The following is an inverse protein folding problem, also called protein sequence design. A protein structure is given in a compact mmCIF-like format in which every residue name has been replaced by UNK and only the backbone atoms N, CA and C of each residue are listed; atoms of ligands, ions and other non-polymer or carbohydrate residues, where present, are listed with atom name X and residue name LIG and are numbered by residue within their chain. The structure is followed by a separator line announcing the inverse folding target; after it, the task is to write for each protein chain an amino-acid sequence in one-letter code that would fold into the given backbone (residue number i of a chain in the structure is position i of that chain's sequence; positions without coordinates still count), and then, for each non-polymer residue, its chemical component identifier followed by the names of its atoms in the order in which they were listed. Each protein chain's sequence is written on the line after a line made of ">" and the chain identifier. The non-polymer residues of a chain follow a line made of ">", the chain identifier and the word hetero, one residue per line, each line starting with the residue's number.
data_IF_251126659221
#
_entry.id   IF_251126659221
#
_cell.length_a   1.000
_cell.length_b   1.000
_cell.length_c   1.000
_cell.angle_alpha   90.00
_cell.angle_beta   90.00
_cell.angle_gamma   90.00
#
_symmetry.space_group_name_H-M   'P 1'
#
loop_
_entity.id
_entity.type
_entity.pdbx_description
1 polymer ?
#
# COMPACT_ATOMS: atom_id res chain seq x y z
N UNK A 1 5.19 6.68 22.64
CA UNK A 1 5.19 6.71 21.15
C UNK A 1 6.68 6.32 20.55
N UNK A 2 7.67 4.96 20.82
CA UNK A 2 8.79 4.95 21.21
C UNK A 2 9.35 4.99 19.37
N UNK A 3 10.55 4.78 19.17
CA UNK A 3 11.56 5.56 18.01
C UNK A 3 11.30 4.49 16.67
N UNK A 4 10.40 3.80 16.63
CA UNK A 4 9.71 3.44 15.41
C UNK A 4 8.56 3.01 14.88
N UNK A 5 8.55 4.04 14.83
CA UNK A 5 6.85 4.23 14.59
C UNK A 5 6.89 4.65 12.72
N UNK A 6 6.26 3.10 11.89
CA UNK A 6 6.02 3.09 10.46
C UNK A 6 5.23 4.43 9.92
N UNK A 7 6.35 5.44 9.95
CA UNK A 7 6.50 6.67 8.93
C UNK A 7 6.36 6.62 7.92
N UNK A 8 5.38 7.07 6.91
CA UNK A 8 5.97 6.46 5.53
C UNK A 8 5.48 8.48 5.41
N UNK A 9 6.49 8.70 4.15
CA UNK A 9 6.38 10.19 3.95
C UNK A 9 5.15 9.86 2.54
N UNK A 10 4.65 11.17 2.16
CA UNK A 10 3.75 11.04 0.80
C UNK A 10 4.06 12.29 0.04
N UNK A 11 4.17 12.30 -1.36
CA UNK A 11 4.03 13.89 -1.68
C UNK A 11 2.54 13.89 -1.63
N UNK A 12 2.97 15.47 -1.64
CA UNK A 12 1.69 16.21 -1.07
C UNK A 12 1.78 17.53 -2.24
N UNK A 13 0.64 18.59 -2.50
CA UNK A 13 0.18 19.68 -3.16
C UNK A 13 0.99 20.75 -1.71
N UNK A 14 0.23 21.85 -2.45
CA UNK A 14 0.56 23.18 -1.18
C UNK A 14 -0.75 22.81 -0.14
N UNK A 15 -1.52 22.19 -0.28
CA UNK A 15 -2.65 21.67 0.48
C UNK A 15 -3.24 20.17 0.58
N UNK A 16 -3.71 19.60 1.71
CA UNK A 16 -4.02 18.11 0.98
C UNK A 16 -5.14 17.79 -0.50
N UNK A 17 -4.41 17.19 -1.34
CA UNK A 17 -5.24 16.52 -2.30
C UNK A 17 -6.15 15.42 -2.40
N UNK A 18 -7.60 15.66 -3.10
CA UNK A 18 -8.27 14.40 -2.76
C UNK A 18 -7.56 13.20 -2.74
N UNK A 19 -6.62 12.75 -3.28
CA UNK A 19 -6.07 11.48 -3.51
C UNK A 19 -5.58 11.36 -1.79
N UNK A 20 -4.40 12.26 -1.41
CA UNK A 20 -4.01 12.19 0.21
C UNK A 20 -5.37 12.30 0.77
N UNK A 21 -6.13 12.62 1.30
CA UNK A 21 -7.62 12.46 1.61
C UNK A 21 -8.40 11.25 1.90
N UNK A 22 -8.61 10.57 0.75
CA UNK A 22 -8.94 9.68 0.39
C UNK A 22 -8.35 8.40 1.33
N UNK A 23 -6.89 8.15 1.24
CA UNK A 23 -5.80 7.79 2.04
C UNK A 23 -5.86 7.90 3.64
N UNK A 24 -6.22 9.23 3.98
CA UNK A 24 -6.75 9.85 5.63
C UNK A 24 -7.88 9.01 5.76
N UNK A 25 -8.77 9.17 5.21
CA UNK A 25 -10.07 8.59 5.82
C UNK A 25 -10.31 7.67 5.55
N UNK A 26 -9.41 6.52 4.43
CA UNK A 26 -9.48 4.90 4.33
C UNK A 26 -8.95 4.60 5.55
N UNK A 27 -7.80 5.07 6.39
CA UNK A 27 -7.00 5.06 7.63
C UNK A 27 -7.77 5.69 8.81
N UNK A 28 -8.88 6.34 9.09
CA UNK A 28 -9.55 6.66 9.76
C UNK A 28 -10.69 5.70 10.06
N UNK A 29 -11.27 5.27 8.95
CA UNK A 29 -12.17 4.25 9.09
C UNK A 29 -12.20 3.06 9.60
N UNK A 30 -10.58 2.65 9.15
CA UNK A 30 -9.97 1.38 9.56
C UNK A 30 -10.07 1.16 11.04
N UNK A 31 -9.76 2.77 12.10
CA UNK A 31 -9.39 2.25 13.04
C UNK A 31 -10.84 2.54 14.04
N UNK A 32 -11.74 2.96 13.14
CA UNK A 32 -13.26 3.57 13.51
C UNK A 32 -12.79 4.77 14.17
N UNK A 33 -12.24 5.58 13.73
CA UNK A 33 -12.48 7.28 13.55
C UNK A 33 -13.29 7.72 12.51
N UNK A 34 -14.07 8.58 13.29
CA UNK A 34 -15.24 9.25 12.27
C UNK A 34 -15.09 10.83 11.69
N UNK A 35 -14.39 11.29 12.88
CA UNK A 35 -13.55 12.62 12.41
C UNK A 35 -12.09 12.61 12.92
N UNK A 36 -11.38 13.53 12.21
CA UNK A 36 -10.05 13.81 12.43
C UNK A 36 -9.82 14.99 13.20
N UNK A 37 -8.71 15.10 14.31
CA UNK A 37 -8.41 16.53 14.53
C UNK A 37 -7.65 17.27 14.30
N UNK A 38 -7.82 18.49 13.66
CA UNK A 38 -7.22 19.21 12.64
C UNK A 38 -6.60 20.49 14.05
N UNK A 39 -5.18 20.31 13.78
CA UNK A 39 -4.09 21.13 14.78
C UNK A 39 -3.05 22.18 13.83
N UNK A 40 -3.50 23.17 13.56
CA UNK A 40 -2.96 24.16 13.03
C UNK A 40 -1.22 25.11 14.01
N UNK A 41 -0.83 25.44 13.63
CA UNK A 41 0.66 25.64 14.39
C UNK A 41 -0.42 26.54 15.07
N UNK A 42 0.18 27.14 15.76
CA UNK A 42 -0.39 28.18 17.29
C UNK A 42 -2.04 28.69 17.34
N UNK A 43 -2.80 27.76 16.97
CA UNK A 43 -4.18 27.72 17.04
C UNK A 43 -4.86 26.55 17.68
N UNK A 44 -5.56 26.44 18.60
CA UNK A 44 -6.78 25.47 18.96
C UNK A 44 -7.34 24.36 18.25
N UNK A 45 -7.20 23.24 18.65
CA UNK A 45 -7.27 21.94 17.41
C UNK A 45 -8.85 22.11 17.49
N UNK A 46 -9.49 21.69 16.34
CA UNK A 46 -10.37 21.60 15.56
C UNK A 46 -10.95 19.86 15.00
N UNK A 47 -12.32 20.01 15.19
CA UNK A 47 -12.93 18.63 14.13
C UNK A 47 -12.79 18.94 13.26
N UNK A 48 -12.96 18.11 12.02
CA UNK A 48 -12.97 17.82 10.75
C UNK A 48 -13.45 16.60 10.71
N UNK A 49 -15.03 16.50 9.00
CA UNK A 49 -14.98 15.19 9.09
C UNK A 49 -14.72 14.90 7.88
N UNK A 50 -15.07 13.26 7.83
CA UNK A 50 -13.84 12.57 7.07
C UNK A 50 -14.39 12.31 5.27
N UNK A 51 -15.50 13.83 5.37
CA UNK A 51 -16.33 13.42 3.79
C UNK A 51 -15.68 14.01 2.63
N UNK A 52 -15.46 13.42 1.53
CA UNK A 52 -14.18 14.39 0.13
C UNK A 52 -15.32 15.54 0.14
N UNK A 53 -15.18 16.48 -0.60
CA UNK A 53 -13.62 16.69 -0.54
C UNK A 53 -13.01 17.43 0.60
N UNK A 54 -11.50 17.27 0.55
CA UNK A 54 -10.58 17.75 1.79
C UNK A 54 -11.37 18.98 1.82
N UNK A 55 -11.27 19.27 3.40
CA UNK A 55 -11.65 20.85 3.44
C UNK A 55 -10.49 22.02 3.35
N UNK A 56 -10.80 22.81 2.68
CA UNK A 56 -9.83 23.75 1.97
C UNK A 56 -9.05 24.56 3.28
N UNK A 57 -9.74 24.67 3.80
CA UNK A 57 -8.75 25.74 5.31
C UNK A 57 -8.12 24.80 5.52
N UNK A 58 -7.34 23.48 5.32
CA UNK A 58 -6.05 23.09 5.86
C UNK A 58 -4.85 23.30 5.32
N UNK A 59 -4.36 24.03 5.71
CA UNK A 59 -3.09 24.54 5.28
C UNK A 59 -1.92 24.17 6.17
N UNK A 60 -0.87 23.43 5.78
CA UNK A 60 0.75 23.13 6.03
C UNK A 60 1.36 24.60 6.84
N UNK A 61 1.92 24.58 7.90
CA UNK A 61 2.68 23.68 8.90
C UNK A 61 0.77 23.04 9.52
N UNK A 62 0.87 22.25 9.79
CA UNK A 62 -0.44 21.07 10.72
C UNK A 62 -0.32 19.98 10.85
N UNK A 63 -0.95 19.12 11.59
CA UNK A 63 -1.30 18.18 12.17
C UNK A 63 -2.74 17.27 12.09
N UNK A 64 -3.11 16.79 11.24
CA UNK A 64 -3.93 15.71 11.67
C UNK A 64 -4.30 14.48 12.52
N UNK A 65 -4.76 13.75 13.59
CA UNK A 65 -4.72 12.68 13.82
C UNK A 65 -6.55 12.40 14.40
N UNK A 66 -6.25 11.30 14.36
CA UNK A 66 -7.13 10.79 15.29
C UNK A 66 -7.94 10.96 16.31
N UNK A 67 -9.14 11.53 17.15
CA UNK A 67 -9.50 11.42 18.40
C UNK A 67 -8.45 10.47 19.57
N UNK A 68 -8.66 9.46 19.17
CA UNK A 68 -7.78 8.27 19.77
C UNK A 68 -6.48 8.12 19.95
N UNK A 69 -5.68 8.99 18.74
CA UNK A 69 -4.25 8.57 18.65
C UNK A 69 -4.18 7.76 17.86
N UNK A 70 -4.52 7.22 17.52
CA UNK A 70 -4.03 5.38 16.63
C UNK A 70 -3.69 6.30 14.95
N UNK A 71 -4.07 7.41 14.57
CA UNK A 71 -3.48 7.04 13.04
C UNK A 71 -3.05 9.07 13.14
N UNK A 72 -2.39 9.52 12.99
CA UNK A 72 -1.55 11.20 12.36
C UNK A 72 -0.90 11.11 11.18
N UNK A 73 -1.30 12.56 11.20
CA UNK A 73 -0.73 12.83 9.35
C UNK A 73 0.19 14.08 9.96
N UNK A 74 1.48 14.42 9.79
CA UNK A 74 2.10 15.82 9.72
C UNK A 74 2.27 16.55 8.52
N UNK A 75 1.89 17.49 7.84
CA UNK A 75 2.33 18.63 7.26
C UNK A 75 3.08 19.32 7.61
N UNK A 76 4.70 19.37 7.43
CA UNK A 76 5.20 19.80 8.61
C UNK A 76 5.80 21.16 7.35
N UNK A 77 5.73 21.65 5.89
CA UNK A 77 5.73 22.43 4.95
C UNK A 77 4.57 21.68 3.99
N UNK A 78 4.87 22.64 2.92
CA UNK A 78 3.88 22.11 1.71
C UNK A 78 5.00 21.02 0.75
N UNK A 79 4.25 20.82 -0.17
CA UNK A 79 5.02 19.49 -1.25
C UNK A 79 5.14 18.32 -0.19
N UNK A 80 5.00 18.05 0.69
CA UNK A 80 4.94 16.03 1.43
C UNK A 80 3.98 16.49 2.74
N UNK A 81 3.57 15.22 2.73
CA UNK A 81 2.88 14.89 4.35
C UNK A 81 3.70 13.61 5.07
N UNK A 82 4.01 13.43 6.10
CA UNK A 82 4.30 12.00 7.03
C UNK A 82 3.21 11.47 7.67
N UNK A 83 2.46 9.90 7.02
CA UNK A 83 1.96 9.12 7.22
C UNK A 83 2.33 8.62 8.85
N UNK A 84 1.83 8.33 9.80
CA UNK A 84 2.25 7.88 10.97
C UNK A 84 0.72 6.87 11.65
N UNK A 85 1.13 5.89 12.44
CA UNK A 85 -0.30 5.30 13.37
C UNK A 85 -0.15 3.83 13.61
N UNK A 86 -0.70 3.36 14.27
CA UNK A 86 -0.93 1.47 14.29
C UNK A 86 -0.64 1.02 13.25
N UNK A 87 -0.49 -0.25 13.16
CA UNK A 87 -0.29 -1.11 11.95
C UNK A 87 -1.96 -1.38 11.28
N UNK A 88 -2.86 -0.89 12.05
CA UNK A 88 -4.28 -1.08 10.96
C UNK A 88 -4.70 0.36 10.59
N UNK A 89 -4.15 1.28 11.18
CA UNK A 89 -4.45 2.98 10.60
C UNK A 89 -3.01 2.81 8.99
N UNK A 90 -2.34 2.18 9.24
CA UNK A 90 -1.38 2.19 8.10
C UNK A 90 -1.87 1.52 7.46
N UNK A 91 -2.14 0.40 7.36
CA UNK A 91 -2.21 -0.91 6.51
C UNK A 91 -3.15 -0.31 5.72
N UNK A 92 -4.62 0.47 6.42
CA UNK A 92 -5.18 1.23 5.23
C UNK A 92 -4.77 2.55 4.39
N UNK A 93 -4.65 3.61 5.29
CA UNK A 93 -3.65 4.58 4.75
C UNK A 93 -2.54 4.62 3.61
N UNK A 94 -1.91 3.83 3.85
CA UNK A 94 -0.58 3.53 3.06
C UNK A 94 -0.89 2.62 2.31
N UNK A 95 -1.64 2.07 1.61
CA UNK A 95 -2.33 0.18 0.81
C UNK A 95 -1.03 -0.46 0.21
N UNK A 96 -0.13 0.36 -0.38
CA UNK A 96 1.14 0.15 -1.15
C UNK A 96 2.10 -0.24 -0.16
N UNK A 97 1.82 -0.42 1.60
CA UNK A 97 3.02 -0.77 2.23
C UNK A 97 4.20 0.52 2.85
N UNK A 98 4.21 0.94 4.12
CA UNK A 98 5.33 2.31 4.24
C UNK A 98 6.40 1.89 3.47
N UNK A 99 6.95 0.52 2.91
CA UNK A 99 8.20 0.28 2.49
C UNK A 99 8.42 0.89 0.85
N UNK A 100 7.15 0.61 -0.14
CA UNK A 100 7.04 1.32 -1.23
C UNK A 100 6.57 2.71 -1.38
N UNK A 101 5.63 3.70 -0.21
CA UNK A 101 5.71 4.63 0.10
C UNK A 101 7.06 5.32 0.22
N UNK A 102 7.95 5.01 0.56
CA UNK A 102 9.50 5.39 0.96
C UNK A 102 9.98 5.12 -0.12
N UNK A 103 10.03 4.76 -0.91
CA UNK A 103 10.69 4.16 -2.20
C UNK A 103 10.14 5.33 -3.13
N UNK A 104 8.88 5.51 -3.66
CA UNK A 104 8.11 6.01 -4.18
C UNK A 104 8.64 7.79 -3.99
N UNK A 105 8.81 8.44 -2.31
CA UNK A 105 9.11 9.02 -2.22
C UNK A 105 10.34 9.95 -2.50
N UNK A 106 11.37 8.60 -2.06
CA UNK A 106 12.32 9.12 -2.55
C UNK A 106 13.08 9.31 -4.43
N UNK A 107 11.87 8.50 -5.07
CA UNK A 107 11.87 9.09 -6.33
C UNK A 107 11.44 10.08 -6.83
N UNK A 108 10.79 10.52 -5.87
CA UNK A 108 10.11 11.65 -6.17
C UNK A 108 10.95 13.50 -6.12
N UNK A 109 11.34 12.87 -4.49
CA UNK A 109 12.38 13.74 -4.39
C UNK A 109 13.52 14.07 -5.07
N UNK A 110 13.98 12.85 -5.95
CA UNK A 110 14.71 12.89 -7.07
C UNK A 110 14.54 14.04 -8.59
N UNK A 111 13.41 13.88 -8.90
CA UNK A 111 12.47 14.49 -9.63
C UNK A 111 12.26 15.70 -9.19
N UNK A 112 12.18 15.98 -8.09
CA UNK A 112 11.84 17.32 -8.01
C UNK A 112 12.76 18.13 -7.01
N UNK A 113 13.98 18.36 -7.51
CA UNK A 113 15.26 18.78 -6.21
C UNK A 113 14.56 19.67 -5.28
N UNK A 114 14.03 19.88 -4.34
CA UNK A 114 13.89 20.48 -2.95
C UNK A 114 14.99 20.04 -2.05
N UNK A 115 15.43 20.90 -1.27
CA UNK A 115 15.94 20.43 -0.27
C UNK A 115 15.42 19.66 1.21
N UNK A 116 14.22 19.91 1.48
CA UNK A 116 13.54 19.42 2.06
C UNK A 116 12.82 18.22 1.31
N UNK A 117 12.31 18.03 0.64
CA UNK A 117 12.23 16.58 0.18
C UNK A 117 13.49 15.56 0.30
N UNK A 118 14.84 16.18 -0.06
CA UNK A 118 15.67 15.17 -0.04
C UNK A 118 16.11 14.68 1.56
N UNK A 119 16.33 15.82 2.25
CA UNK A 119 16.40 15.46 3.60
C UNK A 119 15.10 14.66 4.39
N UNK A 120 13.93 14.79 3.95
CA UNK A 120 12.67 13.48 4.61
C UNK A 120 13.16 11.99 3.45
N UNK A 121 13.65 12.14 2.48
CA UNK A 121 14.09 11.27 1.49
C UNK A 121 15.36 10.10 2.48
N UNK A 122 15.61 11.14 2.96
CA UNK A 122 17.10 10.59 3.14
C UNK A 122 17.13 10.19 5.26
N UNK A 123 16.23 10.84 5.59
CA UNK A 123 15.48 10.52 7.02
C UNK A 123 15.00 9.02 7.09
N UNK A 124 14.06 8.80 5.84
CA UNK A 124 13.15 7.53 5.40
C UNK A 124 13.21 6.77 4.52
N UNK A 125 14.81 6.50 4.39
CA UNK A 125 14.69 4.99 3.20
C UNK A 125 13.70 3.85 3.50
N UNK A 126 14.06 2.98 2.19
CA UNK A 126 13.00 1.66 2.53
C UNK A 126 14.31 1.04 3.43
N UNK A 127 13.73 0.39 4.08
CA UNK A 127 14.28 -0.66 4.93
C UNK A 127 14.56 -1.87 4.08
N UNK A 128 14.09 -2.39 3.19
CA UNK A 128 13.75 -3.71 2.20
C UNK A 128 14.45 -3.03 0.81
N UNK A 129 15.67 -3.87 0.47
CA UNK A 129 15.58 -3.99 -1.19
C UNK A 129 14.62 -4.84 -2.08
N UNK A 130 14.14 -4.17 -2.70
CA UNK A 130 13.15 -4.27 -4.29
C UNK A 130 14.12 -5.69 -4.95
N UNK A 131 13.28 -7.03 -5.18
CA UNK A 131 13.87 -8.20 -5.34
C UNK A 131 12.91 -8.02 -6.81
N UNK A 132 14.14 -8.52 -7.56
CA UNK A 132 13.43 -8.37 -9.21
C UNK A 132 13.36 -9.82 -9.65
N UNK A 133 14.14 -10.90 -9.14
CA UNK A 133 14.11 -12.14 -9.83
C UNK A 133 13.70 -13.76 -8.30
N UNK A 134 12.93 -14.35 -8.71
CA UNK A 134 12.18 -15.44 -7.82
C UNK A 134 13.80 -15.67 -7.14
N UNK A 135 14.73 -16.34 -7.11
CA UNK A 135 16.24 -16.40 -6.44
C UNK A 135 17.17 -15.45 -5.90
N UNK A 136 16.25 -14.31 -5.71
CA UNK A 136 16.37 -13.27 -4.62
C UNK A 136 15.32 -13.01 -3.26
N UNK A 137 14.76 -13.89 -3.63
CA UNK A 137 13.36 -13.66 -2.86
C UNK A 137 13.59 -14.24 -1.74
N UNK A 138 13.95 -14.31 -0.45
CA UNK A 138 13.73 -14.43 0.65
C UNK A 138 13.26 -15.63 1.18
N UNK A 139 13.53 -16.97 1.07
CA UNK A 139 12.77 -17.92 1.22
C UNK A 139 11.46 -18.27 2.44
N UNK A 140 11.60 -17.37 3.32
CA UNK A 140 10.72 -17.41 4.40
C UNK A 140 10.18 -16.15 4.42
N UNK A 141 9.76 -15.29 3.21
CA UNK A 141 9.49 -14.04 3.42
C UNK A 141 7.71 -14.48 2.72
N UNK A 142 6.41 -13.99 2.55
CA UNK A 142 5.34 -13.94 1.78
C UNK A 142 5.51 -13.61 0.60
N UNK A 143 6.38 -13.08 -0.03
CA UNK A 143 6.71 -13.35 -1.50
C UNK A 143 7.53 -14.57 -2.01
N UNK A 144 7.87 -15.39 -0.85
CA UNK A 144 8.58 -16.78 -2.17
C UNK A 144 6.99 -17.58 -1.43
N UNK A 145 6.32 -17.17 -0.31
CA UNK A 145 5.08 -17.96 -0.37
C UNK A 145 3.79 -17.69 -1.66
N UNK A 146 3.93 -16.32 -1.86
CA UNK A 146 3.76 -16.56 -3.51
C UNK A 146 4.05 -17.06 -4.65
N UNK A 147 5.49 -17.11 -4.66
CA UNK A 147 6.17 -18.24 -5.63
C UNK A 147 5.90 -19.81 -5.80
N UNK A 148 5.70 -19.85 -4.23
CA UNK A 148 5.53 -21.33 -3.80
C UNK A 148 3.87 -21.82 -4.34
N UNK A 149 3.13 -20.62 -4.37
CA UNK A 149 1.15 -21.17 -4.70
C UNK A 149 2.01 -20.93 -6.61
N UNK A 150 2.48 -20.12 -7.17
CA UNK A 150 2.86 -20.25 -8.33
C UNK A 150 3.57 -21.70 -8.66
N UNK A 151 3.85 -21.68 -8.56
CA UNK A 151 4.84 -23.34 -8.71
C UNK A 151 3.82 -24.72 -8.45
N UNK A 152 3.22 -24.44 -7.27
CA UNK A 152 2.17 -25.79 -7.19
C UNK A 152 1.28 -25.33 -8.01
N UNK A 153 0.60 -24.45 -8.20
CA UNK A 153 -0.66 -24.00 -9.26
C UNK A 153 -0.35 -24.28 -10.67
N UNK A 154 1.08 -23.99 -10.84
CA UNK A 154 1.10 -24.88 -12.71
C UNK A 154 1.94 -26.15 -12.88
N UNK A 155 2.03 -26.56 -12.04
CA UNK A 155 2.36 -28.40 -11.42
C UNK A 155 1.17 -28.67 -11.09
N UNK A 156 -0.02 -28.62 -10.90
CA UNK A 156 -1.07 -28.86 -10.83
C UNK A 156 -1.23 -29.81 -9.31
N UNK A 157 -0.27 -29.49 -8.28
CA UNK A 157 -0.40 -29.82 -6.80
C UNK A 157 -1.64 -29.20 -6.03
N UNK A 158 -2.19 -27.73 -6.68
CA UNK A 158 -3.15 -27.01 -6.09
C UNK A 158 -4.46 -26.73 -7.02
N UNK A 159 -5.25 -27.14 -6.85
CA UNK A 159 -6.51 -26.53 -7.50
C UNK A 159 -6.86 -24.67 -8.07
N UNK A 160 -7.18 -24.52 -8.85
CA UNK A 160 -7.36 -22.82 -9.25
C UNK A 160 -8.39 -22.44 -7.96
N UNK A 161 -9.50 -22.77 -7.31
CA UNK A 161 -9.92 -22.38 -6.22
C UNK A 161 -9.10 -22.26 -5.21
N UNK A 162 -8.05 -23.20 -4.84
CA UNK A 162 -7.22 -23.13 -3.63
C UNK A 162 -6.50 -22.19 -3.87
N UNK A 163 -5.68 -21.86 -4.79
CA UNK A 163 -4.50 -20.90 -5.31
C UNK A 163 -5.36 -19.23 -5.35
N UNK A 164 -6.66 -19.71 -5.92
CA UNK A 164 -7.25 -18.35 -5.65
C UNK A 164 -7.57 -17.65 -4.29
N UNK A 165 -7.97 -18.46 -3.44
CA UNK A 165 -8.04 -18.28 -1.64
C UNK A 165 -6.96 -18.11 -1.38
N UNK A 166 -5.66 -18.52 -1.49
CA UNK A 166 -4.29 -18.65 -1.15
C UNK A 166 -3.74 -17.41 -1.27
N UNK A 167 -3.72 -16.91 -3.07
CA UNK A 167 -2.86 -15.67 -3.37
C UNK A 167 -3.36 -14.16 -2.60
N UNK A 168 -4.36 -13.64 -2.41
CA UNK A 168 -4.88 -12.76 -1.74
C UNK A 168 -4.04 -12.53 -0.57
N UNK A 169 -4.23 -13.19 0.37
CA UNK A 169 -3.83 -13.06 1.75
C UNK A 169 -1.89 -13.32 1.74
N UNK A 170 -1.65 -13.96 0.65
CA UNK A 170 0.08 -13.94 0.72
C UNK A 170 0.17 -12.61 0.01
N UNK A 171 -0.08 -11.94 -0.64
CA UNK A 171 -0.07 -10.78 -1.48
C UNK A 171 -0.35 -9.96 0.05
N UNK A 172 -0.99 -9.45 0.36
CA UNK A 172 -1.66 -8.90 1.68
C UNK A 172 -0.65 -8.96 2.82
N UNK A 173 0.05 -10.12 2.83
CA UNK A 173 1.23 -10.21 3.97
C UNK A 173 2.38 -9.76 3.57
N UNK A 174 2.57 -9.95 2.24
CA UNK A 174 3.81 -9.53 1.50
C UNK A 174 4.13 -7.94 1.41
N UNK A 175 2.88 -7.26 1.31
CA UNK A 175 2.75 -5.34 1.74
C UNK A 175 2.69 -4.89 3.12
N UNK A 176 2.52 -5.79 3.94
CA UNK A 176 2.21 -5.76 5.52
C UNK A 176 3.55 -5.87 5.72
N UNK A 177 4.32 -6.69 5.46
CA UNK A 177 5.68 -6.69 5.61
C UNK A 177 6.78 -5.84 4.89
N UNK A 178 6.24 -4.99 4.02
CA UNK A 178 6.89 -4.07 3.59
C UNK A 178 8.30 -4.83 2.74
N UNK A 179 7.79 -5.61 2.10
CA UNK A 179 8.52 -6.87 1.12
C UNK A 179 8.52 -5.87 -0.24
N UNK A 180 9.60 -5.48 -0.89
CA UNK A 180 9.30 -5.27 -2.55
C UNK A 180 9.44 -5.62 -3.53
N UNK A 181 9.16 -5.79 -4.56
CA UNK A 181 9.05 -6.39 -5.82
C UNK A 181 9.36 -5.12 -6.58
N UNK A 182 10.42 -5.38 -8.10
CA UNK A 182 10.44 -4.46 -8.81
C UNK A 182 10.42 -5.44 -10.17
N UNK A 183 10.45 -4.98 -11.36
CA UNK A 183 9.85 -5.36 -12.33
C UNK A 183 11.34 -6.37 -12.23
N UNK A 184 11.26 -7.73 -13.29
CA UNK A 184 10.20 -8.36 -13.97
C UNK A 184 9.23 -8.95 -12.93
N UNK A 185 9.52 -8.98 -11.66
CA UNK A 185 8.73 -9.78 -10.59
C UNK A 185 7.72 -9.07 -9.92
N UNK A 186 7.58 -7.98 -10.03
CA UNK A 186 6.39 -6.91 -9.55
C UNK A 186 5.05 -7.56 -10.79
N UNK A 187 5.48 -7.68 -12.16
CA UNK A 187 4.81 -7.33 -13.35
C UNK A 187 4.04 -8.66 -13.26
N UNK A 188 5.03 -9.72 -12.65
CA UNK A 188 4.14 -10.78 -13.23
C UNK A 188 3.31 -11.60 -11.41
N UNK A 189 3.58 -10.59 -10.72
CA UNK A 189 2.67 -10.94 -9.43
C UNK A 189 1.42 -10.20 -9.99
N UNK A 190 1.67 -8.80 -10.19
CA UNK A 190 0.67 -7.77 -10.61
C UNK A 190 -0.20 -8.61 -11.64
N UNK A 191 0.13 -9.50 -12.70
CA UNK A 191 -0.90 -9.83 -13.93
C UNK A 191 -1.32 -11.28 -13.21
N UNK A 192 -0.75 -11.75 -12.34
CA UNK A 192 -1.31 -12.97 -11.82
C UNK A 192 -2.96 -12.28 -10.80
N UNK A 193 -2.47 -11.20 -10.25
CA UNK A 193 -3.53 -10.61 -9.40
C UNK A 193 -4.75 -10.16 -10.20
N UNK A 194 -4.78 -9.72 -11.50
CA UNK A 194 -5.58 -9.38 -12.06
C UNK A 194 -6.25 -10.86 -12.57
N UNK A 195 -5.46 -11.49 -13.07
CA UNK A 195 -6.48 -12.94 -13.74
C UNK A 195 -7.13 -13.36 -12.54
N UNK A 196 -6.74 -13.45 -11.08
CA UNK A 196 -8.22 -13.48 -10.53
C UNK A 196 -8.94 -12.59 -10.40
N UNK A 197 -8.97 -11.21 -10.47
CA UNK A 197 -10.18 -11.02 -10.46
C UNK A 197 -11.24 -11.16 -11.44
N UNK A 198 -10.52 -11.84 -12.79
CA UNK A 198 -11.68 -12.46 -13.52
C UNK A 198 -11.43 -13.87 -13.33
N UNK A 199 -11.58 -14.15 -12.24
CA UNK A 199 -11.59 -15.63 -11.89
C UNK A 199 -12.92 -15.66 -10.66
N UNK A 200 -13.64 -16.57 -11.13
CA UNK A 200 -14.87 -16.88 -9.34
C UNK A 200 -14.43 -18.33 -9.61
N UNK A 201 -14.03 -18.58 -7.83
CA UNK A 201 -13.65 -19.86 -7.53
C UNK A 201 -15.06 -20.67 -7.64
N UNK A 202 -16.30 -20.13 -7.00
CA UNK A 202 -17.58 -20.81 -6.89
C UNK A 202 -18.43 -20.83 -8.19
N UNK A 203 -18.73 -22.06 -8.95
CA UNK A 203 -19.33 -22.17 -10.18
C UNK A 203 -20.66 -21.59 -10.21
N UNK A 204 -21.21 -21.52 -8.83
CA UNK A 204 -22.56 -21.17 -9.08
C UNK A 204 -22.74 -19.35 -9.24
N UNK A 205 -21.53 -18.87 -9.01
CA UNK A 205 -21.46 -16.97 -9.14
C UNK A 205 -21.29 -16.83 -10.09
N UNK A 206 -20.42 -17.45 -11.06
CA UNK A 206 -19.79 -17.42 -12.13
C UNK A 206 -20.71 -16.22 -13.04
N UNK A 207 -20.23 -15.19 -14.00
CA UNK A 207 -20.93 -14.72 -14.77
C UNK A 207 -19.85 -14.61 -16.40
N UNK A 208 -21.21 -14.50 -17.13
CA UNK A 208 -20.45 -14.72 -18.48
C UNK A 208 -18.90 -13.79 -18.79
N UNK A 209 -18.07 -14.17 -19.50
CA UNK A 209 -16.79 -13.65 -18.91
C UNK A 209 -15.77 -14.19 -18.07
N UNK A 210 -16.19 -14.71 -16.95
CA UNK A 210 -15.61 -15.14 -15.74
C UNK A 210 -14.18 -16.49 -16.35
N UNK A 211 -13.03 -16.40 -15.77
CA UNK A 211 -12.49 -17.66 -16.40
C UNK A 211 -12.49 -18.87 -15.90
N UNK A 212 -12.80 -19.71 -16.71
CA UNK A 212 -12.57 -21.37 -16.31
C UNK A 212 -11.29 -21.32 -15.75
N UNK A 213 -11.33 -22.56 -14.74
CA UNK A 213 -9.72 -23.24 -14.31
C UNK A 213 -9.06 -23.42 -15.14
N UNK A 214 -9.14 -24.01 -16.10
CA UNK A 214 -7.65 -24.13 -17.30
C UNK A 214 -7.65 -22.96 -18.26
N UNK A 215 -8.91 -22.24 -18.46
CA UNK A 215 -8.24 -20.95 -18.75
C UNK A 215 -7.09 -20.16 -17.85
N UNK A 216 -7.45 -20.03 -16.65
CA UNK A 216 -6.98 -19.26 -15.32
C UNK A 216 -5.51 -20.41 -15.47
N UNK A 217 -5.24 -21.32 -15.30
CA UNK A 217 -3.95 -22.32 -15.35
C UNK A 217 -2.57 -21.94 -16.43
N UNK A 218 -3.70 -21.56 -17.81
CA UNK A 218 -3.34 -21.42 -19.15
C UNK A 218 -2.92 -19.93 -19.29
N UNK A 219 -3.43 -18.94 -18.36
CA UNK A 219 -3.16 -17.76 -18.31
C UNK A 219 -1.38 -17.19 -17.80
N UNK A 220 -1.86 -17.84 -16.00
CA UNK A 220 -0.45 -17.53 -15.30
C UNK A 220 0.21 -18.96 -15.78
N UNK A 221 0.45 -19.98 -16.32
CA UNK A 221 1.68 -20.49 -17.30
C UNK A 221 2.20 -19.69 -18.67
N UNK A 222 1.39 -18.85 -19.29
CA UNK A 222 2.24 -17.93 -19.87
C UNK A 222 2.46 -16.82 -19.47
N UNK A 223 2.04 -16.08 -18.32
CA UNK A 223 2.85 -14.89 -17.18
C UNK A 223 4.29 -15.44 -16.63
N UNK A 224 4.35 -16.72 -16.82
CA UNK A 224 5.41 -17.22 -16.24
C UNK A 224 6.72 -17.55 -17.39
N UNK A 225 6.16 -17.47 -18.00
CA UNK A 225 7.37 -17.94 -19.49
C UNK A 225 8.01 -16.34 -20.34
N UNK A 226 7.03 -15.70 -20.02
CA UNK A 226 7.63 -14.19 -20.36
C UNK A 226 9.30 -13.42 -19.24
#
# INVERSE_FOLDING_TARGET
>A
MDADALVAPIPAGPRPNPSLWLRLTAGCRAVGATELLYEPEGTPPSRLPLTPPPPEDIHPPCVLRTPDGQGVVRFPAPGYALIGGTARFMAAAVAEGTDEARARFARHARRHPDPALTTVATAHPPGHRAWSAPSAVAPDSAAARQLRLLADFTSGRITAPAFALAWHPARRASRANGERLRSPLSDLFDGVFVLLEDYTPDPSLREPGDLSDTELLTAVKALTRE
#
